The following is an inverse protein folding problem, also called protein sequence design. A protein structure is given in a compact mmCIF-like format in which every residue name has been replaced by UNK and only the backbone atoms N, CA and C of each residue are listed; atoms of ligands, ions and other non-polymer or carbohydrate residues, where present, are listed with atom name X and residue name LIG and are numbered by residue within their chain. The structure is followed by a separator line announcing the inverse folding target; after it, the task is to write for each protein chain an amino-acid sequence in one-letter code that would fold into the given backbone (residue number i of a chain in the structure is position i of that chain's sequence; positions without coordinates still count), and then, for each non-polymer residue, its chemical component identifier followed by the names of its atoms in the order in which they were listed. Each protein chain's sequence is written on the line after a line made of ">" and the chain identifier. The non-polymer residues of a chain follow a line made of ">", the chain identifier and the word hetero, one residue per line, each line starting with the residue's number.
data_IF_263590168144
#
_entry.id   IF_263590168144
#
_cell.length_a   1.000
_cell.length_b   1.000
_cell.length_c   1.000
_cell.angle_alpha   90.00
_cell.angle_beta   90.00
_cell.angle_gamma   90.00
#
_symmetry.space_group_name_H-M   'P 1'
#
loop_
_entity.id
_entity.type
_entity.pdbx_description
1 polymer ?
#
# COMPACT_ATOMS: atom_id res chain seq x y z
N UNK A 1 16.77 12.54 -31.12
CA UNK A 1 16.10 11.75 -30.15
C UNK A 1 17.10 11.49 -29.41
N UNK A 2 16.91 11.08 -28.14
CA UNK A 2 17.94 11.02 -27.40
C UNK A 2 18.79 9.55 -27.32
N UNK A 3 19.81 9.03 -27.61
CA UNK A 3 20.39 7.86 -28.27
C UNK A 3 20.87 7.01 -27.50
N UNK A 4 20.78 7.39 -26.08
CA UNK A 4 21.26 6.74 -24.59
C UNK A 4 20.31 5.54 -24.44
N UNK A 5 21.50 4.53 -24.28
CA UNK A 5 20.47 3.25 -23.99
C UNK A 5 20.15 3.25 -22.80
N UNK A 6 18.46 2.62 -22.10
CA UNK A 6 18.48 2.53 -21.07
C UNK A 6 19.38 1.70 -20.23
N UNK A 7 19.44 1.67 -19.17
CA UNK A 7 19.56 0.88 -18.06
C UNK A 7 18.14 -0.21 -17.67
N UNK A 8 18.70 -1.18 -17.14
CA UNK A 8 17.87 -2.25 -17.27
C UNK A 8 16.87 -1.57 -15.87
N UNK A 9 17.37 -0.81 -14.87
CA UNK A 9 16.72 0.05 -13.72
C UNK A 9 15.98 0.90 -14.30
N UNK A 10 15.92 1.41 -15.25
CA UNK A 10 15.17 2.48 -15.75
C UNK A 10 14.48 1.91 -16.25
N UNK A 11 14.35 0.99 -17.26
CA UNK A 11 13.42 -0.11 -17.63
C UNK A 11 12.26 -0.15 -17.00
N UNK A 12 12.48 -1.28 -16.04
CA UNK A 12 12.14 -1.86 -14.76
C UNK A 12 11.29 -0.53 -13.96
N UNK A 13 11.77 0.52 -13.71
CA UNK A 13 11.31 1.57 -13.39
C UNK A 13 10.08 1.95 -14.10
N UNK A 14 10.18 2.67 -15.08
CA UNK A 14 8.98 2.98 -16.53
C UNK A 14 8.24 1.69 -16.42
N UNK A 15 8.37 0.62 -16.55
CA UNK A 15 7.52 -0.62 -16.55
C UNK A 15 6.68 -0.76 -15.15
N UNK A 16 7.09 -0.03 -14.07
CA UNK A 16 6.31 -0.17 -12.95
C UNK A 16 5.68 1.09 -12.96
N UNK A 17 5.78 2.03 -13.66
CA UNK A 17 5.18 3.73 -13.42
C UNK A 17 3.80 3.91 -15.13
N UNK A 18 4.55 2.55 -15.62
CA UNK A 18 3.32 2.36 -16.95
C UNK A 18 2.11 1.23 -16.45
N UNK A 19 2.43 0.23 -15.89
CA UNK A 19 1.49 -0.46 -14.40
C UNK A 19 0.42 0.63 -13.85
N UNK A 20 1.05 1.09 -13.06
CA UNK A 20 0.36 2.09 -11.78
C UNK A 20 -0.65 2.86 -13.15
N UNK A 21 0.09 3.46 -13.82
CA UNK A 21 -0.80 4.77 -15.04
C UNK A 21 -2.15 3.91 -15.43
N UNK A 22 -1.57 2.57 -16.56
CA UNK A 22 -3.00 2.08 -16.59
C UNK A 22 -3.70 1.70 -15.69
N UNK A 23 -3.60 0.89 -14.33
CA UNK A 23 -4.50 0.62 -13.62
C UNK A 23 -5.34 1.64 -13.13
N UNK A 24 -4.11 3.13 -13.00
CA UNK A 24 -5.47 4.49 -12.63
C UNK A 24 -6.16 5.08 -13.72
N UNK A 25 -5.86 4.88 -14.73
CA UNK A 25 -6.61 4.97 -15.99
C UNK A 25 -8.18 4.19 -16.11
N UNK A 26 -8.21 3.04 -15.77
CA UNK A 26 -9.22 1.93 -15.72
C UNK A 26 -10.04 2.32 -13.91
N UNK A 27 -9.13 2.45 -13.27
CA UNK A 27 -10.18 3.13 -12.10
C UNK A 27 -10.86 4.06 -12.12
N UNK A 28 -10.58 5.29 -12.61
CA UNK A 28 -11.31 6.13 -13.12
C UNK A 28 -12.16 5.97 -14.58
N UNK A 29 -12.07 5.35 -15.19
CA UNK A 29 -13.33 5.34 -15.80
C UNK A 29 -14.59 4.43 -15.43
N UNK A 30 -14.38 3.42 -14.40
CA UNK A 30 -15.12 2.70 -13.38
C UNK A 30 -15.63 3.58 -12.59
N UNK A 31 -15.02 4.22 -12.12
CA UNK A 31 -15.87 5.38 -11.45
C UNK A 31 -16.26 6.52 -12.25
N UNK A 32 -16.42 6.98 -13.39
CA UNK A 32 -17.08 8.05 -13.62
C UNK A 32 -18.04 7.16 -14.31
N UNK A 33 -17.65 5.87 -15.24
CA UNK A 33 -19.16 4.62 -15.36
C UNK A 33 -20.27 4.42 -14.28
N UNK A 34 -19.40 4.69 -12.63
CA UNK A 34 -20.88 4.68 -11.64
C UNK A 34 -21.10 6.03 -11.24
N UNK A 35 -21.25 6.90 -11.99
CA UNK A 35 -21.77 8.13 -11.83
C UNK A 35 -23.65 8.03 -12.71
N UNK A 36 -24.56 8.34 -11.74
CA UNK A 36 -25.81 8.70 -12.21
C UNK A 36 -26.14 9.69 -12.39
N UNK A 37 -25.39 10.87 -13.35
CA UNK A 37 -25.87 11.98 -13.05
C UNK A 37 -26.15 12.17 -14.68
N UNK A 38 -26.66 11.47 -15.20
CA UNK A 38 -27.62 11.26 -16.63
C UNK A 38 -26.65 11.88 -17.71
N UNK A 39 -25.38 11.86 -17.49
CA UNK A 39 -24.32 12.29 -18.59
C UNK A 39 -23.91 11.69 -19.44
N UNK A 40 -23.12 11.96 -20.84
CA UNK A 40 -22.99 11.16 -21.85
C UNK A 40 -21.44 9.74 -20.81
N UNK A 41 -21.63 8.87 -21.28
CA UNK A 41 -20.58 8.07 -21.12
C UNK A 41 -19.49 8.56 -21.46
N UNK A 42 -18.33 7.92 -20.00
CA UNK A 42 -17.08 8.54 -19.88
C UNK A 42 -16.33 7.50 -21.48
N UNK A 43 -15.41 8.50 -21.71
CA UNK A 43 -14.54 7.85 -23.01
C UNK A 43 -14.07 6.35 -22.51
N UNK A 44 -14.09 4.85 -23.11
CA UNK A 44 -13.09 3.91 -22.62
C UNK A 44 -11.61 4.29 -22.71
N UNK A 45 -10.80 3.73 -21.89
CA UNK A 45 -9.42 3.71 -21.81
C UNK A 45 -8.75 3.61 -23.00
N UNK A 46 -7.82 4.07 -23.47
CA UNK A 46 -7.36 4.21 -24.63
C UNK A 46 -6.38 2.41 -25.08
N UNK A 47 -6.51 1.65 -26.26
CA UNK A 47 -6.35 0.82 -26.53
C UNK A 47 -5.12 0.07 -26.02
N UNK A 48 -3.65 1.34 -25.40
CA UNK A 48 -2.29 0.80 -24.92
C UNK A 48 -2.46 0.23 -23.58
N UNK A 49 -3.50 1.59 -23.20
CA UNK A 49 -3.72 0.77 -21.81
C UNK A 49 -4.56 -0.03 -21.50
N UNK A 50 -5.30 -0.42 -22.73
CA UNK A 50 -5.97 -1.73 -22.52
C UNK A 50 -4.95 -3.28 -22.63
N UNK A 51 -4.29 -2.71 -23.56
CA UNK A 51 -3.32 -3.89 -24.01
C UNK A 51 -2.10 -4.19 -22.29
N UNK A 52 -2.03 -3.01 -21.89
CA UNK A 52 -1.04 -3.22 -21.07
C UNK A 52 -1.54 -4.00 -19.80
N UNK A 53 -2.87 -3.59 -19.65
CA UNK A 53 -3.88 -4.56 -18.87
C UNK A 53 -3.89 -5.92 -18.57
N UNK A 54 -4.34 -6.05 -19.97
CA UNK A 54 -3.89 -7.94 -19.97
C UNK A 54 -2.52 -8.59 -20.26
N UNK A 55 -1.58 -7.54 -20.14
CA UNK A 55 0.06 -8.20 -19.77
C UNK A 55 0.34 -8.62 -18.12
N UNK A 56 -0.46 -7.54 -17.23
CA UNK A 56 -0.73 -7.69 -16.02
C UNK A 56 -1.46 -8.76 -15.66
N UNK A 57 -0.83 -10.07 -14.66
CA UNK A 57 -1.37 -10.96 -14.10
C UNK A 57 -2.64 -10.52 -12.78
N UNK A 58 -3.59 -11.33 -13.36
CA UNK A 58 -4.64 -11.05 -12.26
C UNK A 58 -4.34 -11.35 -11.07
N UNK A 59 -3.75 -10.74 -10.14
CA UNK A 59 -3.30 -10.99 -8.48
C UNK A 59 -4.69 -11.83 -7.82
N UNK A 60 -5.91 -11.43 -7.96
CA UNK A 60 -7.16 -12.38 -7.18
C UNK A 60 -8.21 -12.42 -7.97
N UNK A 61 -8.52 -13.90 -7.79
CA UNK A 61 -10.13 -13.97 -8.13
C UNK A 61 -11.02 -12.96 -7.65
N UNK A 62 -12.14 -12.77 -8.28
CA UNK A 62 -12.71 -11.85 -8.23
C UNK A 62 -14.33 -12.40 -7.97
N UNK A 63 -14.46 -12.20 -6.43
CA UNK A 63 -15.71 -12.99 -5.65
C UNK A 63 -16.68 -12.13 -6.66
N UNK A 64 -17.38 -12.61 -7.14
CA UNK A 64 -18.63 -11.74 -7.54
C UNK A 64 -19.82 -12.58 -6.86
N UNK A 65 -20.16 -11.30 -5.95
CA UNK A 65 -21.50 -11.43 -5.03
C UNK A 65 -22.44 -11.00 -5.94
N UNK A 66 -23.94 -12.17 -5.61
CA UNK A 66 -25.20 -11.63 -6.58
C UNK A 66 -25.48 -10.45 -5.28
N UNK A 67 -25.50 -10.09 -3.94
CA UNK A 67 -26.13 -9.10 -3.54
C UNK A 67 -25.53 -7.70 -3.44
N UNK A 68 -24.24 -7.34 -3.99
CA UNK A 68 -23.41 -6.37 -4.23
C UNK A 68 -24.03 -4.96 -5.06
N UNK A 69 -24.18 -3.86 -4.80
CA UNK A 69 -24.76 -2.97 -5.68
C UNK A 69 -23.77 -2.97 -6.59
N UNK A 70 -22.50 -2.97 -6.57
CA UNK A 70 -21.07 -2.81 -7.42
C UNK A 70 -20.97 -4.12 -8.11
N UNK A 71 -21.72 -5.29 -8.06
CA UNK A 71 -21.34 -6.21 -9.12
C UNK A 71 -21.11 -6.24 -10.25
N UNK A 72 -20.02 -6.44 -10.73
CA UNK A 72 -20.44 -6.59 -11.90
C UNK A 72 -20.49 -7.49 -13.33
N UNK A 73 -21.33 -7.23 -13.24
CA UNK A 73 -22.13 -8.42 -14.27
C UNK A 73 -21.55 -8.13 -15.60
N UNK A 74 -20.09 -9.15 -15.50
CA UNK A 74 -19.18 -10.08 -16.48
C UNK A 74 -20.03 -9.62 -18.19
N UNK A 75 -20.70 -8.36 -18.60
CA UNK A 75 -21.29 -8.91 -19.90
C UNK A 75 -19.94 -8.54 -21.30
N UNK A 76 -19.87 -9.93 -21.43
CA UNK A 76 -19.39 -10.56 -22.58
C UNK A 76 -18.33 -11.25 -22.60
N UNK A 77 -18.92 -12.73 -22.85
CA UNK A 77 -18.89 -13.21 -24.16
C UNK A 77 -20.07 -14.86 -24.30
N UNK A 78 -20.86 -14.79 -25.58
CA UNK A 78 -21.20 -15.71 -26.35
C UNK A 78 -21.62 -16.86 -25.41
N UNK A 79 -22.70 -17.11 -25.35
CA UNK A 79 -23.29 -18.60 -25.11
C UNK A 79 -25.15 -18.35 -25.37
N UNK A 80 -25.47 -18.83 -25.91
CA UNK A 80 -26.86 -19.00 -26.85
C UNK A 80 -28.14 -19.45 -25.28
N UNK A 81 -29.06 -18.80 -25.67
CA UNK A 81 -30.45 -19.25 -25.35
C UNK A 81 -30.59 -20.40 -25.02
N UNK A 82 -30.12 -21.24 -23.75
CA UNK A 82 -31.34 -22.41 -23.67
C UNK A 82 -31.82 -22.32 -22.19
N UNK A 83 -32.86 -21.72 -21.70
CA UNK A 83 -33.13 -22.88 -20.72
C UNK A 83 -33.82 -24.58 -20.82
N UNK A 84 -32.58 -25.03 -19.61
CA UNK A 84 -32.42 -26.22 -19.90
C UNK A 84 -32.37 -26.66 -18.03
N UNK A 85 -33.80 -26.35 -17.95
CA UNK A 85 -33.71 -26.74 -16.22
C UNK A 85 -32.64 -28.30 -16.57
N UNK A 86 -31.94 -28.95 -16.01
CA UNK A 86 -31.41 -30.23 -15.58
C UNK A 86 -31.02 -29.89 -14.01
N UNK A 87 -31.64 -30.65 -12.97
CA UNK A 87 -31.38 -31.31 -11.63
C UNK A 87 -29.72 -31.65 -11.56
N UNK A 88 -29.58 -30.58 -11.21
CA UNK A 88 -28.23 -30.78 -10.24
C UNK A 88 -28.26 -31.12 -8.97
N UNK A 89 -28.21 -32.74 -8.39
CA UNK A 89 -28.09 -32.79 -7.39
C UNK A 89 -27.08 -32.01 -6.46
N UNK A 90 -27.69 -31.11 -5.76
CA UNK A 90 -26.76 -30.19 -4.89
C UNK A 90 -26.46 -31.10 -3.57
N UNK A 91 -24.98 -31.53 -3.69
CA UNK A 91 -24.07 -31.98 -2.03
C UNK A 91 -24.09 -30.95 -1.58
N UNK A 92 -25.50 -30.35 -0.29
CA UNK A 92 -25.12 -29.57 0.51
C UNK A 92 -23.80 -29.53 1.11
N UNK A 93 -23.24 -28.61 1.17
CA UNK A 93 -22.12 -28.51 2.14
C UNK A 93 -22.55 -28.06 3.29
N UNK A 94 -22.32 -28.63 4.32
CA UNK A 94 -22.54 -28.66 5.84
C UNK A 94 -22.39 -27.54 6.12
N UNK A 95 -23.54 -27.19 6.81
CA UNK A 95 -24.01 -25.52 6.99
C UNK A 95 -22.75 -24.94 8.50
N UNK A 96 -22.56 -26.42 9.00
CA UNK A 96 -21.21 -26.32 10.32
C UNK A 96 -19.93 -25.66 9.26
N UNK A 97 -19.62 -26.44 8.67
CA UNK A 97 -18.39 -26.50 8.20
C UNK A 97 -17.78 -24.83 7.38
N UNK A 98 -19.07 -24.09 6.96
CA UNK A 98 -19.31 -22.62 6.58
C UNK A 98 -19.04 -21.53 7.84
N UNK A 99 -19.71 -22.33 9.22
CA UNK A 99 -19.36 -21.47 10.45
C UNK A 99 -18.07 -21.84 10.73
N UNK A 100 -17.53 -22.95 10.54
CA UNK A 100 -15.91 -22.61 11.26
C UNK A 100 -14.96 -22.10 10.83
N UNK A 101 -14.89 -21.88 9.45
CA UNK A 101 -13.64 -21.32 8.49
C UNK A 101 -13.99 -19.84 8.69
N UNK A 102 -15.74 -19.20 8.26
CA UNK A 102 -15.65 -17.25 9.18
C UNK A 102 -15.53 -17.56 10.32
N UNK A 103 -15.52 -18.01 11.31
CA UNK A 103 -15.18 -18.02 12.79
C UNK A 103 -13.24 -17.75 12.43
N UNK A 104 -12.80 -18.72 11.83
CA UNK A 104 -11.35 -18.83 11.51
C UNK A 104 -10.42 -17.84 11.15
N UNK A 105 -11.10 -17.30 9.90
CA UNK A 105 -10.79 -16.02 9.32
C UNK A 105 -10.99 -14.83 9.99
N UNK A 106 -11.65 -14.70 10.92
CA UNK A 106 -12.35 -13.83 11.64
C UNK A 106 -11.10 -13.73 12.69
N UNK A 107 -10.33 -14.77 13.47
CA UNK A 107 -9.49 -14.24 14.04
C UNK A 107 -8.28 -14.13 13.82
N UNK A 108 -7.83 -14.71 12.17
CA UNK A 108 -6.78 -14.53 11.83
C UNK A 108 -6.66 -13.33 11.57
N UNK A 109 -7.98 -12.33 11.31
CA UNK A 109 -7.85 -11.01 10.84
C UNK A 109 -7.66 -10.13 12.05
N UNK A 110 -8.34 -10.40 13.57
CA UNK A 110 -8.31 -10.00 14.33
C UNK A 110 -6.91 -9.72 14.85
N UNK A 111 -6.15 -11.06 14.95
CA UNK A 111 -4.89 -11.21 15.17
C UNK A 111 -3.93 -9.97 14.73
N UNK A 112 -4.04 -10.47 13.07
CA UNK A 112 -3.14 -9.51 12.39
C UNK A 112 -3.51 -7.86 12.87
N UNK A 113 -4.94 -7.24 12.53
CA UNK A 113 -5.02 -6.30 13.31
C UNK A 113 -4.11 -5.70 14.71
N UNK A 114 -4.14 -6.42 15.43
CA UNK A 114 -3.70 -6.28 16.92
C UNK A 114 -2.43 -6.48 16.93
N UNK A 115 -1.77 -7.35 16.07
CA UNK A 115 0.07 -7.21 15.62
C UNK A 115 0.54 -6.28 15.28
N UNK A 116 -0.26 -5.78 13.89
CA UNK A 116 0.05 -3.99 13.36
C UNK A 116 -0.20 -3.31 14.24
N UNK A 117 -1.06 -3.21 15.33
CA UNK A 117 -1.23 -1.94 16.56
C UNK A 117 -0.34 -1.75 17.45
N UNK A 118 0.48 -3.08 17.80
CA UNK A 118 1.20 -3.29 18.76
C UNK A 118 2.80 -3.08 18.28
N UNK A 119 3.07 -3.58 16.60
CA UNK A 119 4.20 -3.04 16.35
C UNK A 119 4.13 -1.48 16.26
N UNK A 120 2.74 -0.86 15.65
CA UNK A 120 3.02 0.79 15.39
C UNK A 120 3.26 1.14 16.98
N UNK A 121 2.76 0.61 18.10
CA UNK A 121 3.25 1.35 19.18
C UNK A 121 4.86 1.46 19.59
N UNK A 122 5.49 0.35 19.40
CA UNK A 122 6.29 -0.07 20.03
C UNK A 122 7.35 1.01 18.36
N UNK A 123 7.21 1.04 17.87
CA UNK A 123 7.78 1.98 16.43
C UNK A 123 7.95 3.19 17.12
N UNK A 124 6.54 3.79 17.77
CA UNK A 124 6.42 5.36 18.07
C UNK A 124 7.46 5.27 19.44
N UNK A 125 7.09 4.03 20.35
CA UNK A 125 8.05 4.56 21.16
C UNK A 125 9.59 4.40 21.34
N UNK A 126 10.24 4.05 20.27
CA UNK A 126 11.94 3.61 20.02
C UNK A 126 11.66 4.90 19.24
N UNK A 127 10.74 5.68 18.30
CA UNK A 127 11.28 6.66 18.05
C UNK A 127 11.92 8.29 19.10
N UNK A 128 10.83 8.20 19.47
CA UNK A 128 10.54 9.07 21.13
C UNK A 128 11.99 9.11 21.73
N UNK A 129 12.33 7.20 22.29
CA UNK A 129 13.35 6.92 23.21
C UNK A 129 14.66 7.50 22.44
N UNK A 130 15.11 7.43 20.84
CA UNK A 130 15.79 7.62 20.20
C UNK A 130 15.86 9.28 20.16
N UNK A 131 15.09 10.04 20.17
CA UNK A 131 14.74 11.58 20.00
C UNK A 131 15.32 11.74 21.36
N UNK A 132 15.03 11.62 22.56
CA UNK A 132 15.51 11.98 23.74
C UNK A 132 16.84 11.86 24.07
N UNK A 133 17.50 10.45 23.83
CA UNK A 133 18.74 9.96 23.94
C UNK A 133 19.57 10.63 23.11
N UNK A 134 19.14 10.82 21.64
CA UNK A 134 20.16 12.40 20.96
C UNK A 134 19.77 13.76 21.57
N UNK A 135 19.05 14.00 22.18
CA UNK A 135 18.61 15.19 22.82
C UNK A 135 19.50 15.53 24.35
N UNK A 136 19.72 14.30 24.58
CA UNK A 136 21.09 13.99 26.23
C UNK A 136 22.18 14.00 25.51
N UNK A 137 22.43 13.65 24.42
CA UNK A 137 23.77 13.31 23.80
C UNK A 137 24.12 15.02 23.44
N UNK A 138 23.54 15.40 22.84
CA UNK A 138 23.50 17.00 22.26
C UNK A 138 24.11 18.12 23.45
N UNK A 139 23.33 17.95 24.88
CA UNK A 139 22.90 18.82 26.02
C UNK A 139 24.58 18.55 26.41
N UNK A 140 25.05 16.90 26.82
CA UNK A 140 26.49 16.41 27.45
C UNK A 140 27.54 17.28 26.89
N UNK A 141 27.23 17.31 25.14
CA UNK A 141 28.21 17.75 24.45
C UNK A 141 28.69 18.89 24.18
N UNK A 142 27.18 19.40 24.57
CA UNK A 142 27.77 21.47 25.26
C UNK A 142 28.19 21.48 26.41
N UNK A 143 27.85 21.00 27.51
CA UNK A 143 28.38 21.30 28.43
C UNK A 143 29.54 20.71 28.86
N UNK A 144 30.33 19.52 27.98
CA UNK A 144 31.61 19.55 27.97
C UNK A 144 32.44 20.18 27.36
N UNK A 145 31.90 20.67 26.27
CA UNK A 145 32.66 21.77 25.42
C UNK A 145 32.85 23.80 26.25
N UNK A 146 31.86 23.41 26.80
CA UNK A 146 31.52 24.98 28.03
C UNK A 146 32.99 24.70 28.88
N UNK A 147 32.52 23.56 29.48
CA UNK A 147 33.81 23.21 30.94
C UNK A 147 35.32 23.00 30.02
N UNK A 148 35.36 22.38 28.88
CA UNK A 148 36.82 22.55 28.58
C UNK A 148 37.18 23.89 27.91
N UNK A 149 36.03 24.88 27.54
CA UNK A 149 36.83 26.18 27.19
C UNK A 149 37.03 27.11 28.73
N UNK A 150 35.99 26.75 29.65
CA UNK A 150 36.64 27.29 31.26
C UNK A 150 38.15 27.01 31.32
N UNK A 151 38.13 25.62 31.24
CA UNK A 151 39.51 25.23 31.66
C UNK A 151 40.83 25.75 30.92
N UNK A 152 40.76 25.92 29.39
CA UNK A 152 41.82 26.56 28.80
C UNK A 152 41.52 28.32 29.15
N UNK A 153 40.37 29.06 29.21
CA UNK A 153 40.40 30.10 29.67
C UNK A 153 41.78 30.14 31.62
N UNK A 154 40.99 28.94 32.80
CA UNK A 154 41.67 29.75 33.65
C UNK A 154 43.26 28.97 33.03
N UNK A 155 43.65 28.36 32.47
CA UNK A 155 44.62 28.62 32.22
C UNK A 155 45.79 29.25 31.51
N UNK A 156 45.18 29.96 30.45
CA UNK A 156 45.83 31.22 29.98
C UNK A 156 45.71 32.32 31.25
N UNK A 157 44.55 32.28 32.02
CA UNK A 157 45.03 33.41 33.15
C UNK A 157 46.22 33.11 33.65
N UNK A 158 45.90 32.01 34.28
CA UNK A 158 46.77 31.33 35.12
C UNK A 158 48.70 31.27 34.47
N UNK A 159 49.22 31.08 33.05
CA UNK A 159 50.18 31.69 32.16
C UNK A 159 50.47 33.33 32.48
N UNK A 160 49.54 34.07 31.88
CA UNK A 160 49.14 36.08 32.37
C UNK A 160 49.82 36.57 33.90
N UNK A 161 49.28 35.78 34.69
CA UNK A 161 49.66 36.19 36.14
C UNK A 161 50.80 35.54 36.30
N UNK A 162 51.71 35.16 35.98
CA UNK A 162 53.14 34.41 36.13
C UNK A 162 54.18 34.98 35.20
N UNK A 163 54.28 36.33 34.89
CA UNK A 163 54.36 36.83 34.07
C UNK A 163 54.62 38.44 34.80
#
# INVERSE_FOLDING_TARGET
>A
MNSRERSIIEIKQQWRTTKLEAKKKLSIYKKECSGTGGGPKPPSPDPETNEILKMIPQEFEVDSNKFDSNGLTLQNKDSEEICETKDADVKTVDSDQVSELAIQRTKVLTNCIESEHTLKIEQMRESHEWGRREHELRAKETELRINNLELENRLLRNKLSNY
#
